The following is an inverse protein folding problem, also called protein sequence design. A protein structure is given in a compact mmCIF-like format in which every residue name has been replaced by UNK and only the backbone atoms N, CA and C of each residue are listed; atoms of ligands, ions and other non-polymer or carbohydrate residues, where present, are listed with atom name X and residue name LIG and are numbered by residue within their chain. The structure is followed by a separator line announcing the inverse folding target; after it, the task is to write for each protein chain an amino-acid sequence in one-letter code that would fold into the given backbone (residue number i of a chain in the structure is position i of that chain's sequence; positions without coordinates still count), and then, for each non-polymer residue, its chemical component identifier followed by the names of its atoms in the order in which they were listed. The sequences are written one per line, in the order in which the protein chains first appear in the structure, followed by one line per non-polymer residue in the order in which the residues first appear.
data_IF_652471661248
#
_entry.id   IF_652471661248
#
_cell.length_a   1.000
_cell.length_b   1.000
_cell.length_c   1.000
_cell.angle_alpha   90.00
_cell.angle_beta   90.00
_cell.angle_gamma   90.00
#
_symmetry.space_group_name_H-M   'P 1'
#
loop_
_entity.id
_entity.type
_entity.pdbx_description
1 polymer ?
#
# COMPACT_ATOMS: atom_id res chain seq x y z
N UNK A 1 -8.56 -16.89 -6.46
CA UNK A 1 -7.35 -15.14 -6.30
C UNK A 1 -8.45 -13.86 -6.72
N UNK A 2 -9.11 -14.06 -8.16
CA UNK A 2 -9.80 -12.85 -8.46
C UNK A 2 -11.16 -12.70 -7.75
N UNK A 3 -11.41 -13.39 -6.81
CA UNK A 3 -13.53 -13.18 -6.15
C UNK A 3 -12.46 -12.26 -4.30
N UNK A 4 -11.29 -13.14 -3.90
CA UNK A 4 -10.87 -12.50 -2.79
C UNK A 4 -10.06 -11.29 -3.10
N UNK A 5 -9.71 -11.10 -3.97
CA UNK A 5 -9.43 -9.56 -4.34
C UNK A 5 -10.28 -8.44 -4.45
N UNK A 6 -11.41 -8.94 -5.25
CA UNK A 6 -12.81 -8.62 -5.08
C UNK A 6 -13.17 -7.97 -3.81
N UNK A 7 -13.32 -9.02 -3.25
CA UNK A 7 -13.74 -8.43 -1.64
C UNK A 7 -13.05 -7.90 -0.69
N UNK A 8 -11.77 -7.98 -0.97
CA UNK A 8 -10.74 -7.20 -0.46
C UNK A 8 -10.84 -5.79 -0.98
N UNK A 9 -11.17 -5.52 -2.13
CA UNK A 9 -11.43 -4.07 -2.88
C UNK A 9 -12.38 -3.56 -2.25
N UNK A 10 -13.38 -4.02 -2.41
CA UNK A 10 -14.73 -3.58 -1.88
C UNK A 10 -14.61 -3.27 -0.10
N UNK A 11 -14.09 -4.15 0.53
CA UNK A 11 -13.72 -3.76 2.01
C UNK A 11 -12.83 -2.87 2.27
N UNK A 12 -11.61 -2.59 1.45
CA UNK A 12 -10.43 -1.14 1.47
C UNK A 12 -11.32 -0.09 1.23
N UNK A 13 -12.41 0.15 0.54
CA UNK A 13 -13.27 1.27 -0.07
C UNK A 13 -14.18 1.14 1.45
N UNK A 14 -15.19 0.51 1.77
CA UNK A 14 -16.11 0.83 2.63
C UNK A 14 -15.95 0.90 3.67
N UNK A 15 -14.61 0.31 4.51
CA UNK A 15 -14.72 0.77 5.71
C UNK A 15 -13.93 2.28 6.27
N UNK A 16 -12.87 2.56 5.69
CA UNK A 16 -12.73 4.15 5.64
C UNK A 16 -13.27 4.82 5.54
N UNK A 17 -14.50 4.69 4.80
CA UNK A 17 -15.81 5.41 4.32
C UNK A 17 -16.64 5.26 5.52
N UNK A 18 -17.10 4.20 6.24
CA UNK A 18 -17.82 4.15 7.18
C UNK A 18 -17.48 4.74 8.37
N UNK A 19 -16.10 4.44 8.71
CA UNK A 19 -15.33 5.07 10.05
C UNK A 19 -15.28 6.49 9.63
N UNK A 20 -15.19 7.45 8.41
CA UNK A 20 -14.57 8.59 8.16
C UNK A 20 -16.51 9.70 8.28
N UNK A 21 -17.41 8.79 8.27
CA UNK A 21 -18.65 9.19 8.10
C UNK A 21 -19.42 8.81 9.75
N UNK A 22 -19.27 8.26 10.07
CA UNK A 22 -19.43 7.59 11.89
C UNK A 22 -18.20 8.59 12.79
N UNK A 23 -17.15 8.79 12.47
CA UNK A 23 -16.02 9.52 13.32
C UNK A 23 -16.15 10.81 13.55
N UNK A 24 -15.86 11.44 14.93
CA UNK A 24 -15.83 12.65 15.06
C UNK A 24 -15.19 13.47 14.43
N UNK A 25 -15.13 14.84 13.80
CA UNK A 25 -14.11 15.27 12.91
C UNK A 25 -12.88 15.47 13.77
N UNK A 26 -12.78 15.21 14.76
CA UNK A 26 -11.00 15.49 15.85
C UNK A 26 -10.75 14.62 15.88
N UNK A 27 -11.14 13.30 15.60
CA UNK A 27 -10.53 12.12 15.84
C UNK A 27 -10.62 11.11 14.43
N UNK A 28 -11.53 12.03 13.11
CA UNK A 28 -11.64 11.15 12.23
C UNK A 28 -9.63 10.56 11.47
N UNK A 29 -9.05 11.60 11.33
CA UNK A 29 -7.57 11.26 11.17
C UNK A 29 -6.77 9.99 11.86
N UNK A 30 -7.19 9.79 13.45
CA UNK A 30 -6.89 8.75 14.34
C UNK A 30 -7.66 7.60 13.89
N UNK A 31 -8.67 7.25 13.47
CA UNK A 31 -9.96 6.53 14.08
C UNK A 31 -9.31 6.03 12.33
N UNK A 32 -9.32 6.27 11.24
CA UNK A 32 -8.41 5.94 9.97
C UNK A 32 -7.24 5.45 9.87
N UNK A 33 -6.67 5.68 10.45
CA UNK A 33 -5.07 5.14 10.87
C UNK A 33 -5.46 3.82 11.57
N UNK A 34 -5.78 3.79 12.25
CA UNK A 34 -6.47 2.61 13.37
C UNK A 34 -6.80 1.78 12.16
N UNK A 35 -7.38 1.85 11.27
CA UNK A 35 -7.78 1.03 10.53
C UNK A 35 -6.65 0.12 9.68
N UNK A 36 -5.58 0.97 9.59
CA UNK A 36 -4.80 0.70 8.27
C UNK A 36 -3.65 -0.36 10.12
N UNK A 37 -3.22 0.25 11.10
CA UNK A 37 -3.08 -0.79 12.28
C UNK A 37 -3.27 -1.81 12.08
N UNK A 38 -5.16 -2.25 11.90
CA UNK A 38 -5.41 -3.50 12.07
C UNK A 38 -5.45 -4.29 10.84
N UNK A 39 -5.47 -3.70 9.64
CA UNK A 39 -4.78 -4.19 8.40
C UNK A 39 -2.97 -4.95 8.61
N UNK A 40 -2.07 -4.37 9.14
CA UNK A 40 -0.56 -4.57 8.91
C UNK A 40 -0.75 -5.94 10.41
N UNK A 41 -1.87 -5.45 11.90
CA UNK A 41 -1.65 -6.72 12.58
C UNK A 41 -1.82 -7.83 11.80
N UNK A 42 -3.60 -7.85 11.01
CA UNK A 42 -3.98 -8.99 10.47
C UNK A 42 -2.40 -9.87 9.63
N UNK A 43 -1.85 -8.90 8.68
CA UNK A 43 -0.83 -9.57 8.01
C UNK A 43 0.48 -10.14 8.89
N UNK A 44 0.75 -9.46 9.92
CA UNK A 44 1.56 -10.15 11.05
C UNK A 44 1.44 -11.41 11.44
N UNK A 45 0.06 -11.28 12.01
CA UNK A 45 -0.86 -12.56 12.50
C UNK A 45 -0.85 -13.45 11.67
N UNK A 46 -1.32 -13.66 10.13
CA UNK A 46 -1.29 -14.45 9.11
C UNK A 46 0.71 -14.97 8.93
N UNK A 47 1.56 -14.26 9.32
CA UNK A 47 2.91 -14.78 8.79
C UNK A 47 3.18 -15.52 10.19
N UNK A 48 2.81 -15.09 11.34
CA UNK A 48 2.76 -15.93 12.58
C UNK A 48 2.08 -17.53 12.30
N UNK A 49 0.69 -17.32 11.91
CA UNK A 49 0.24 -18.79 11.51
C UNK A 49 0.92 -19.31 10.37
N UNK A 50 1.46 -18.96 9.26
CA UNK A 50 2.19 -19.90 8.21
C UNK A 50 3.45 -20.33 8.97
N UNK A 51 3.99 -19.62 9.23
CA UNK A 51 5.61 -19.96 10.12
C UNK A 51 4.99 -21.41 10.85
N UNK A 52 4.22 -21.29 11.83
CA UNK A 52 3.92 -22.38 12.69
C UNK A 52 3.33 -23.70 12.17
N UNK A 53 2.29 -23.24 10.93
CA UNK A 53 2.29 -24.42 10.00
C UNK A 53 2.84 -24.95 8.88
N UNK A 54 4.16 -24.16 8.42
CA UNK A 54 5.32 -24.30 7.44
C UNK A 54 5.73 -25.97 7.93
N UNK A 55 6.00 -26.31 9.02
CA UNK A 55 5.99 -27.73 10.00
C UNK A 55 5.59 -28.79 9.26
N UNK A 56 3.85 -28.64 8.92
CA UNK A 56 3.30 -29.85 8.68
C UNK A 56 2.81 -29.90 6.76
N UNK A 57 3.59 -30.81 6.32
CA UNK A 57 4.22 -31.08 5.50
C UNK A 57 2.80 -31.93 4.56
N UNK A 58 1.48 -32.28 5.16
CA UNK A 58 0.46 -32.45 3.87
C UNK A 58 -0.14 -31.90 4.09
N UNK A 59 -1.38 -31.20 5.26
CA UNK A 59 -2.45 -30.56 5.70
C UNK A 59 -2.17 -29.32 6.00
N UNK A 60 -0.56 -28.75 6.30
CA UNK A 60 -0.46 -27.26 6.88
C UNK A 60 -0.73 -26.05 5.96
N UNK A 61 -1.05 -26.04 4.62
CA UNK A 61 -1.72 -25.22 3.55
C UNK A 61 -3.48 -25.01 3.85
N UNK A 62 -3.73 -26.04 4.07
CA UNK A 62 -5.50 -26.26 4.51
C UNK A 62 -5.56 -25.16 5.75
N UNK A 63 -4.95 -24.67 6.56
CA UNK A 63 -4.90 -24.40 7.73
C UNK A 63 -4.60 -23.18 7.98
N UNK A 64 -3.56 -22.30 7.27
CA UNK A 64 -3.24 -21.26 6.86
C UNK A 64 -4.19 -20.61 6.15
N UNK A 65 -4.63 -20.92 5.02
CA UNK A 65 -5.83 -20.81 4.73
C UNK A 65 -7.26 -20.19 5.38
N UNK A 66 -7.95 -21.64 5.84
CA UNK A 66 -8.59 -22.07 6.52
C UNK A 66 -8.92 -21.26 7.46
N UNK A 67 -8.07 -20.94 8.23
CA UNK A 67 -7.80 -19.83 9.65
C UNK A 67 -8.54 -19.03 9.50
N UNK A 68 -8.51 -18.06 8.09
CA UNK A 68 -8.53 -16.60 7.32
C UNK A 68 -10.83 -16.36 8.17
N UNK A 69 -11.01 -17.87 7.83
CA UNK A 69 -12.70 -18.00 8.11
C UNK A 69 -13.18 -17.09 9.47
N UNK A 70 -12.07 -17.40 10.53
CA UNK A 70 -11.99 -16.67 11.89
C UNK A 70 -12.44 -15.55 11.85
N UNK A 71 -11.74 -14.70 11.53
CA UNK A 71 -12.16 -13.10 11.48
C UNK A 71 -13.28 -12.76 10.64
N UNK A 72 -13.37 -13.44 9.30
CA UNK A 72 -14.92 -12.97 8.52
C UNK A 72 -15.83 -13.69 9.33
N UNK A 73 -16.26 -14.72 9.99
CA UNK A 73 -17.06 -14.99 10.77
C UNK A 73 -17.49 -13.29 12.15
N UNK A 74 -16.09 -13.36 12.57
CA UNK A 74 -16.37 -12.29 13.44
C UNK A 74 -16.77 -11.49 13.15
N UNK A 75 -16.09 -10.22 11.79
CA UNK A 75 -16.78 -9.64 11.22
C UNK A 75 -18.12 -9.05 10.41
N UNK A 76 -18.32 -10.69 10.05
CA UNK A 76 -19.72 -10.80 9.79
C UNK A 76 -20.84 -10.77 10.88
N UNK A 77 -20.42 -11.22 12.02
CA UNK A 77 -21.70 -10.83 13.11
C UNK A 77 -21.25 -10.22 13.43
N UNK A 78 -20.38 -8.81 13.58
CA UNK A 78 -20.01 -7.59 14.22
C UNK A 78 -20.97 -6.57 13.12
N UNK A 79 -20.85 -6.95 12.21
CA UNK A 79 -22.10 -6.37 10.83
C UNK A 79 -23.59 -6.23 10.85
N UNK A 80 -24.21 -7.56 12.26
CA UNK A 80 -25.27 -7.83 12.63
C UNK A 80 -25.37 -6.58 13.88
N UNK A 81 -24.57 -6.00 14.30
CA UNK A 81 -24.75 -4.90 15.89
C UNK A 81 -24.33 -3.39 14.92
N UNK A 82 -24.13 -3.44 14.10
CA UNK A 82 -23.37 -2.27 13.72
C UNK A 82 -24.59 -1.16 13.12
N UNK A 83 -25.03 0.20 13.47
CA UNK A 83 -25.86 0.50 13.32
C UNK A 83 -25.51 1.52 11.72
N UNK A 84 -26.30 1.38 11.17
CA UNK A 84 -26.35 2.67 9.35
C UNK A 84 -25.58 3.85 9.62
N UNK A 85 -25.14 3.86 8.67
CA UNK A 85 -24.10 5.68 9.11
C UNK A 85 -25.25 6.81 8.60
N UNK A 86 -25.35 7.48 9.99
CA UNK A 86 -25.75 8.69 9.82
C UNK A 86 -26.13 9.76 8.39
N UNK A 87 -25.06 9.70 7.51
CA UNK A 87 -25.10 10.36 5.92
C UNK A 87 -26.61 10.03 5.49
N UNK A 88 -26.13 8.28 5.95
CA UNK A 88 -27.45 7.47 4.50
C UNK A 88 -28.68 7.48 5.06
N UNK A 89 -28.55 7.64 6.46
CA UNK A 89 -30.22 7.77 6.95
C UNK A 89 -30.69 9.08 6.84
N UNK A 90 -30.37 9.90 6.42
CA UNK A 90 -30.42 11.67 6.29
C UNK A 90 -30.91 11.30 5.02
N UNK A 91 -29.90 10.85 4.10
CA UNK A 91 -30.15 10.68 2.39
C UNK A 91 -31.66 9.99 2.01
N UNK A 92 -31.87 8.73 2.74
CA UNK A 92 -32.71 7.89 2.96
C UNK A 92 -34.39 8.71 3.62
N UNK A 93 -33.85 9.90 3.98
CA UNK A 93 -35.13 10.97 4.45
C UNK A 93 -35.65 10.15 5.46
N UNK A 94 -34.86 9.28 6.76
CA UNK A 94 -34.84 9.06 7.64
C UNK A 94 -34.50 9.34 8.95
N UNK A 95 -35.30 11.10 9.10
CA UNK A 95 -34.41 11.43 9.97
C UNK A 95 -34.41 11.31 11.24
N UNK A 96 -35.61 10.89 11.95
CA UNK A 96 -35.77 10.42 13.32
C UNK A 96 -34.63 9.19 14.05
N UNK A 97 -34.15 8.25 12.69
CA UNK A 97 -33.14 7.46 13.29
C UNK A 97 -31.98 7.82 12.61
N UNK A 98 -31.79 8.58 11.93
CA UNK A 98 -30.65 9.11 12.41
C UNK A 98 -30.22 9.91 13.42
N UNK A 99 -31.26 10.95 13.92
CA UNK A 99 -31.03 12.18 15.11
C UNK A 99 -30.69 10.38 15.71
N UNK A 100 -31.35 9.35 16.50
CA UNK A 100 -31.45 8.96 17.56
C UNK A 100 -29.70 7.92 17.04
N UNK A 101 -29.18 7.91 15.84
CA UNK A 101 -27.95 7.06 15.82
C UNK A 101 -27.18 8.53 15.90
N UNK A 102 -26.90 9.42 15.14
CA UNK A 102 -25.67 10.30 15.99
C UNK A 102 -26.09 10.75 17.43
N UNK A 103 -27.20 10.24 17.97
CA UNK A 103 -27.11 10.69 19.67
C UNK A 103 -26.59 9.35 20.13
N UNK A 104 -26.76 8.12 19.68
CA UNK A 104 -25.94 7.43 20.02
C UNK A 104 -24.24 6.88 20.08
N UNK A 105 -23.79 7.88 18.70
CA UNK A 105 -21.97 8.06 18.35
C UNK A 105 -21.53 9.18 18.84
N UNK A 106 -22.37 10.30 19.17
CA UNK A 106 -21.89 11.75 19.63
C UNK A 106 -21.96 12.36 21.02
N UNK A 107 -23.11 11.30 21.67
CA UNK A 107 -23.97 11.79 22.72
C UNK A 107 -24.49 12.98 22.97
N UNK A 108 -25.05 13.78 24.11
CA UNK A 108 -25.31 14.56 24.18
C UNK A 108 -24.68 16.70 23.53
N UNK A 109 -23.80 16.23 22.26
CA UNK A 109 -23.58 17.33 21.72
C UNK A 109 -23.76 17.87 20.77
N UNK A 110 -24.38 19.17 20.42
CA UNK A 110 -24.74 19.95 18.87
C UNK A 110 -25.30 19.09 17.61
N UNK A 111 -26.61 17.90 17.99
CA UNK A 111 -26.88 17.22 16.91
C UNK A 111 -27.51 17.44 15.81
N UNK A 112 -28.57 18.75 16.58
CA UNK A 112 -28.82 19.58 15.56
C UNK A 112 -28.47 20.41 14.49
N UNK A 113 -26.61 21.02 15.28
CA UNK A 113 -26.32 21.19 14.02
C UNK A 113 -24.80 20.52 13.04
N UNK A 114 -24.89 19.48 13.52
CA UNK A 114 -24.14 18.06 12.95
C UNK A 114 -25.23 17.73 11.54
N UNK A 115 -26.39 17.70 12.19
CA UNK A 115 -27.87 17.01 11.32
C UNK A 115 -28.15 18.06 10.29
N UNK A 116 -28.33 18.94 10.60
CA UNK A 116 -28.42 19.90 9.56
C UNK A 116 -27.07 20.38 8.54
N UNK A 117 -26.07 20.43 9.13
CA UNK A 117 -24.68 20.21 7.77
C UNK A 117 -24.78 18.98 6.98
N UNK A 118 -24.94 18.20 7.60
CA UNK A 118 -25.30 16.76 6.79
C UNK A 118 -26.67 16.88 5.95
N UNK A 119 -27.59 17.61 6.46
CA UNK A 119 -28.86 18.07 5.05
C UNK A 119 -28.22 18.66 4.27
N UNK A 120 -27.62 19.74 4.44
CA UNK A 120 -27.44 20.90 3.43
C UNK A 120 -26.60 20.72 2.45
N UNK A 121 -25.42 19.51 3.05
CA UNK A 121 -24.42 19.06 1.94
C UNK A 121 -25.47 17.73 0.88
N UNK A 122 -26.80 17.52 1.57
CA UNK A 122 -27.12 16.57 0.83
C UNK A 122 -28.16 17.33 -0.25
N UNK A 123 -28.37 17.87 0.15
CA UNK A 123 -29.23 18.89 -0.26
C UNK A 123 -28.74 19.89 -1.24
N UNK A 124 -27.70 20.00 -1.18
CA UNK A 124 -26.47 20.89 -2.24
C UNK A 124 -26.31 19.73 -3.25
N UNK A 125 -25.94 18.33 -3.22
CA UNK A 125 -25.53 16.97 -3.75
C UNK A 125 -26.53 17.09 -5.16
N UNK A 126 -27.87 16.94 -4.41
CA UNK A 126 -28.76 16.86 -5.46
C UNK A 126 -29.29 17.95 -6.22
N UNK A 127 -29.09 19.21 -5.64
CA UNK A 127 -29.35 20.41 -6.41
C UNK A 127 -27.75 20.72 -7.29
N UNK A 128 -27.10 20.17 -7.27
CA UNK A 128 -25.89 20.33 -7.94
C UNK A 128 -26.04 19.87 -9.70
N UNK A 129 -26.75 19.97 -10.27
CA UNK A 129 -26.66 19.96 -11.35
C UNK A 129 -26.72 18.77 -12.36
N UNK A 130 -27.30 18.75 -13.62
CA UNK A 130 -28.00 17.25 -14.48
C UNK A 130 -26.49 16.74 -14.78
N UNK A 131 -25.90 15.79 -14.15
CA UNK A 131 -24.64 15.43 -14.83
C UNK A 131 -24.04 14.11 -13.87
N UNK A 132 -22.93 13.44 -14.24
CA UNK A 132 -22.12 12.95 -13.43
C UNK A 132 -21.09 13.83 -12.40
N UNK A 133 -21.39 12.90 -10.84
CA UNK A 133 -20.34 14.09 -10.08
C UNK A 133 -18.92 14.03 -10.67
N UNK A 134 -18.07 13.29 -11.22
CA UNK A 134 -16.79 13.20 -12.08
C UNK A 134 -17.02 13.99 -13.30
N UNK A 135 -17.81 14.42 -13.98
CA UNK A 135 -17.93 15.43 -14.49
C UNK A 135 -17.93 16.54 -14.18
N UNK A 136 -18.33 17.09 -13.45
CA UNK A 136 -18.22 18.41 -12.73
C UNK A 136 -16.57 18.46 -11.95
N UNK A 137 -16.26 17.13 -11.24
CA UNK A 137 -15.02 17.08 -10.68
C UNK A 137 -13.96 17.74 -11.87
N UNK A 138 -13.95 17.24 -13.03
CA UNK A 138 -13.00 17.15 -13.75
C UNK A 138 -13.43 18.78 -14.71
N UNK A 139 -14.08 19.23 -14.54
CA UNK A 139 -14.41 20.54 -15.18
C UNK A 139 -13.74 21.44 -14.35
N UNK A 140 -14.28 21.60 -12.91
CA UNK A 140 -14.06 22.28 -11.35
C UNK A 140 -12.68 22.43 -11.59
N UNK A 141 -11.95 23.26 -11.34
CA UNK A 141 -10.32 23.51 -11.32
C UNK A 141 -9.78 23.10 -9.87
N UNK A 142 -10.26 23.35 -8.88
CA UNK A 142 -9.89 23.29 -7.57
C UNK A 142 -9.86 21.75 -7.24
N UNK A 143 -11.28 21.19 -7.51
CA UNK A 143 -11.48 19.69 -7.48
C UNK A 143 -10.74 18.54 -8.75
N UNK A 144 -10.33 19.38 -10.02
CA UNK A 144 -9.50 18.57 -11.31
C UNK A 144 -8.10 18.22 -10.03
N UNK A 145 -7.56 19.82 -9.94
CA UNK A 145 -6.24 19.60 -8.97
C UNK A 145 -6.00 18.49 -7.75
N UNK A 146 -7.35 18.51 -6.98
CA UNK A 146 -7.00 17.49 -5.53
C UNK A 146 -7.46 16.12 -6.05
N UNK A 147 -8.14 16.05 -7.29
CA UNK A 147 -8.31 14.78 -8.30
C UNK A 147 -6.46 14.09 -8.32
N UNK A 148 -6.00 14.92 -9.54
CA UNK A 148 -4.98 14.72 -9.49
C UNK A 148 -3.58 14.55 -8.41
N UNK A 149 -3.69 15.41 -7.36
CA UNK A 149 -2.71 14.99 -5.75
C UNK A 149 -3.16 13.68 -5.58
N UNK A 150 -4.91 13.16 -5.37
CA UNK A 150 -4.91 11.89 -4.83
C UNK A 150 -5.20 11.08 -5.80
N UNK A 151 -4.86 11.14 -6.70
CA UNK A 151 -4.69 9.75 -7.85
C UNK A 151 -3.19 9.76 -8.16
N UNK A 152 -2.67 10.91 -7.75
CA UNK A 152 -1.26 10.56 -8.08
C UNK A 152 -0.63 10.19 -6.89
N UNK A 153 -0.77 10.53 -5.58
CA UNK A 153 -0.12 9.63 -4.41
C UNK A 153 -0.87 8.51 -4.47
N UNK A 154 -1.99 7.88 -4.62
CA UNK A 154 -2.14 6.33 -5.24
C UNK A 154 -1.38 5.66 -5.37
N UNK A 155 -1.55 6.36 -7.41
CA UNK A 155 0.17 5.55 -7.87
C UNK A 155 1.24 5.69 -7.66
N UNK A 156 2.18 6.55 -7.35
CA UNK A 156 3.44 6.51 -6.71
C UNK A 156 3.21 5.82 -5.35
N UNK A 157 2.56 5.03 -4.72
CA UNK A 157 2.24 4.38 -3.21
C UNK A 157 2.76 2.90 -3.98
N UNK A 158 1.61 3.10 -4.95
CA UNK A 158 1.69 1.14 -5.58
C UNK A 158 3.27 0.84 -6.52
N UNK A 159 3.53 2.21 -7.44
CA UNK A 159 4.86 2.25 -8.49
C UNK A 159 5.95 2.32 -7.47
N UNK A 160 5.90 2.33 -6.36
CA UNK A 160 6.75 2.36 -5.16
C UNK A 160 7.23 0.55 -4.64
N UNK A 161 6.55 -0.15 -4.86
CA UNK A 161 6.51 -1.63 -4.66
C UNK A 161 6.21 -2.17 -4.00
N UNK A 162 5.69 -1.40 -2.84
CA UNK A 162 4.60 -1.89 -1.53
C UNK A 162 4.33 -3.25 -1.42
N UNK A 163 3.26 -3.71 -2.25
CA UNK A 163 2.35 -4.50 -2.34
C UNK A 163 3.23 -5.66 -2.87
N UNK A 164 4.15 -5.72 -4.03
CA UNK A 164 4.79 -6.59 -4.65
C UNK A 164 5.94 -6.63 -3.41
N UNK A 165 6.57 -5.86 -2.88
CA UNK A 165 7.68 -6.42 -1.73
C UNK A 165 7.02 -6.95 -0.67
N UNK A 166 5.41 -6.56 -0.01
CA UNK A 166 5.01 -7.63 0.89
C UNK A 166 4.24 -8.65 0.61
N UNK A 167 4.11 -9.16 -0.98
CA UNK A 167 3.28 -10.16 -1.36
C UNK A 167 4.48 -11.67 -1.89
N UNK A 168 5.86 -10.78 -2.39
CA UNK A 168 6.76 -11.51 -2.59
C UNK A 168 7.98 -11.56 -1.80
N UNK A 169 7.77 -10.97 -0.55
CA UNK A 169 8.98 -10.89 0.66
C UNK A 169 9.63 -12.37 0.87
N UNK A 170 8.47 -13.50 1.02
CA UNK A 170 9.69 -14.51 0.96
C UNK A 170 10.20 -14.63 -0.02
N UNK A 171 9.89 -14.96 -1.59
CA UNK A 171 10.51 -15.06 -2.72
C UNK A 171 11.60 -14.08 -2.65
N UNK A 172 11.84 -12.61 -2.46
CA UNK A 172 12.49 -11.96 -2.47
C UNK A 172 14.00 -12.82 -1.61
N UNK A 173 13.42 -12.93 -0.43
CA UNK A 173 14.17 -13.70 0.91
C UNK A 173 15.03 -14.80 -0.15
N UNK A 174 14.26 -15.51 -0.87
CA UNK A 174 14.53 -16.74 -1.31
C UNK A 174 15.72 -16.44 -2.53
N UNK A 175 15.00 -15.29 -3.52
CA UNK A 175 16.07 -15.37 -4.52
C UNK A 175 17.67 -14.58 -3.78
N UNK A 176 17.60 -13.98 -2.71
CA UNK A 176 18.75 -13.45 -1.87
C UNK A 176 19.87 -14.24 -1.57
N UNK A 177 19.30 -15.56 -1.91
CA UNK A 177 19.90 -16.73 -1.62
C UNK A 177 19.79 -17.63 0.00
N UNK A 178 18.88 -17.12 0.37
CA UNK A 178 17.83 -18.23 1.61
C UNK A 178 17.70 -19.54 1.01
N UNK A 179 18.28 -20.60 1.88
CA UNK A 179 17.99 -21.67 1.21
C UNK A 179 16.87 -22.77 1.58
N UNK A 180 16.35 -22.04 2.68
CA UNK A 180 15.58 -22.77 3.67
C UNK A 180 14.26 -22.17 4.04
N UNK A 181 13.26 -22.92 2.96
CA UNK A 181 11.82 -22.09 2.76
C UNK A 181 11.45 -21.88 3.91
N UNK A 182 11.16 -22.36 5.55
CA UNK A 182 10.98 -22.22 6.62
C UNK A 182 11.87 -20.95 6.82
N UNK A 183 12.86 -21.11 7.01
CA UNK A 183 13.96 -19.80 7.33
C UNK A 183 13.46 -18.14 6.62
N UNK A 184 12.99 -18.76 4.71
CA UNK A 184 12.27 -17.57 4.52
C UNK A 184 11.02 -17.17 4.80
N UNK A 185 10.35 -17.82 4.96
CA UNK A 185 8.92 -17.69 5.92
C UNK A 185 9.05 -16.69 7.32
N UNK A 186 9.81 -17.58 7.90
CA UNK A 186 10.11 -16.65 9.05
C UNK A 186 10.84 -15.17 9.25
N UNK A 187 11.68 -15.00 8.30
CA UNK A 187 12.34 -14.39 7.79
C UNK A 187 11.14 -13.02 7.54
N UNK A 188 10.31 -13.10 6.26
CA UNK A 188 8.96 -12.67 5.89
C UNK A 188 7.95 -11.98 6.95
N UNK A 189 7.90 -13.07 7.50
CA UNK A 189 7.11 -13.03 9.60
C UNK A 189 8.19 -11.41 9.92
N UNK A 190 9.38 -11.58 10.18
CA UNK A 190 10.04 -10.63 11.06
C UNK A 190 9.88 -9.10 9.89
N UNK A 191 9.58 -9.49 8.60
CA UNK A 191 9.41 -8.02 7.87
C UNK A 191 8.00 -7.57 7.80
N UNK A 192 6.94 -8.51 8.32
CA UNK A 192 5.54 -7.99 8.63
C UNK A 192 5.24 -7.26 10.05
N UNK A 193 6.29 -8.07 11.20
CA UNK A 193 6.78 -7.60 12.22
C UNK A 193 7.23 -6.04 12.55
N UNK A 194 7.76 -5.82 11.26
CA UNK A 194 8.68 -4.74 11.16
C UNK A 194 7.13 -3.36 10.70
N UNK A 195 7.10 -3.60 9.62
CA UNK A 195 5.27 -2.94 8.98
C UNK A 195 4.45 -2.65 10.31
N UNK A 196 4.15 -3.60 10.86
CA UNK A 196 3.15 -3.45 12.32
C UNK A 196 4.10 -2.32 13.21
N UNK A 197 5.32 -2.90 13.65
CA UNK A 197 5.19 -1.43 14.47
C UNK A 197 5.72 -0.37 14.07
N UNK A 198 6.14 -0.38 12.84
CA UNK A 198 6.36 1.46 12.34
C UNK A 198 5.23 1.68 11.99
N UNK A 199 4.12 1.03 11.72
CA UNK A 199 2.65 1.36 11.35
C UNK A 199 1.90 2.11 12.83
N UNK A 200 2.70 1.75 14.03
CA UNK A 200 2.05 1.98 15.38
C UNK A 200 2.73 3.23 15.07
N UNK A 201 3.98 3.42 14.77
CA UNK A 201 4.90 4.81 15.41
C UNK A 201 4.30 5.90 14.29
N UNK A 202 3.68 4.84 13.52
CA UNK A 202 3.32 6.22 12.32
C UNK A 202 1.71 6.98 13.08
N UNK A 203 0.96 6.30 13.50
CA UNK A 203 -0.42 6.60 13.84
C UNK A 203 0.26 7.79 15.07
N UNK A 204 0.93 7.25 16.08
CA UNK A 204 1.56 8.66 16.75
C UNK A 204 2.39 9.87 16.16
N UNK A 205 2.79 9.32 14.94
CA UNK A 205 3.69 10.72 14.60
C UNK A 205 2.64 11.40 13.41
N UNK A 206 2.16 10.85 12.64
CA UNK A 206 0.72 11.76 12.04
C UNK A 206 0.33 13.04 12.53
N UNK A 207 0.00 12.91 13.69
CA UNK A 207 -0.71 14.40 14.61
C UNK A 207 0.39 15.18 14.91
N UNK A 208 1.63 14.81 15.49
CA UNK A 208 3.14 15.45 15.08
C UNK A 208 3.42 16.27 14.58
N UNK A 209 3.96 15.39 13.45
CA UNK A 209 4.72 15.97 12.59
C UNK A 209 4.22 16.38 11.07
N UNK A 210 2.86 15.77 11.00
CA UNK A 210 2.02 16.66 9.40
C UNK A 210 2.07 15.96 8.65
N UNK A 211 0.97 15.70 7.67
CA UNK A 211 0.71 15.21 6.60
C UNK A 211 1.56 14.72 5.50
N UNK A 212 2.11 16.28 5.33
CA UNK A 212 3.32 16.24 4.21
C UNK A 212 4.62 15.87 4.63
N UNK A 213 4.91 16.78 5.48
CA UNK A 213 6.54 16.22 6.16
C UNK A 213 6.62 14.71 6.38
N UNK A 214 5.64 13.90 6.76
CA UNK A 214 5.83 12.69 6.74
C UNK A 214 5.92 11.82 5.69
N UNK A 215 4.66 11.97 4.47
CA UNK A 215 4.71 11.39 3.67
C UNK A 215 6.47 11.53 2.57
N UNK A 216 6.81 12.99 2.53
CA UNK A 216 7.95 13.40 2.24
C UNK A 216 9.07 12.36 2.71
N UNK A 217 9.36 12.40 3.99
CA UNK A 217 10.28 11.82 5.06
C UNK A 217 10.59 10.18 4.50
N UNK A 218 8.83 9.79 4.35
CA UNK A 218 8.99 8.21 4.35
C UNK A 218 9.36 8.12 2.45
N UNK A 219 8.84 8.82 1.34
CA UNK A 219 9.54 8.80 0.43
C UNK A 219 10.71 8.14 0.01
N UNK A 220 11.56 9.67 1.11
CA UNK A 220 13.19 9.35 0.87
C UNK A 220 13.73 8.17 1.94
N UNK A 221 13.55 7.87 2.75
CA UNK A 221 13.75 6.92 3.01
C UNK A 221 13.29 5.26 2.35
N UNK A 222 12.17 5.21 2.17
CA UNK A 222 11.92 4.29 0.65
C UNK A 222 12.84 4.48 -0.20
N UNK A 223 12.69 5.37 -0.69
CA UNK A 223 13.72 5.31 -2.03
C UNK A 223 15.63 4.67 -1.55
N UNK A 224 15.92 5.12 -0.25
CA UNK A 224 17.12 4.98 0.23
C UNK A 224 17.03 3.47 0.61
N UNK A 225 16.11 2.77 0.99
CA UNK A 225 16.45 1.43 1.17
C UNK A 225 15.85 0.96 -0.25
N UNK A 226 14.97 0.54 -0.82
CA UNK A 226 15.28 -0.44 -2.25
C UNK A 226 16.47 0.37 -2.87
N UNK A 227 17.36 1.51 -2.95
CA UNK A 227 18.71 1.55 -3.12
C UNK A 227 19.51 0.43 -2.55
N UNK A 228 19.57 0.47 -1.30
CA UNK A 228 20.43 -0.40 -0.72
C UNK A 228 19.85 -2.20 -0.93
N UNK A 229 18.47 -2.29 -1.27
CA UNK A 229 18.25 -3.44 -1.53
C UNK A 229 18.84 -4.01 -3.08
N UNK A 230 18.69 -3.13 -4.08
CA UNK A 230 19.50 -3.34 -5.33
C UNK A 230 20.49 -3.20 -5.06
N UNK A 231 21.42 -2.62 -4.22
CA UNK A 231 22.66 -2.73 -4.36
C UNK A 231 22.99 -3.94 -3.72
N UNK A 232 22.36 -4.85 -2.28
CA UNK A 232 22.72 -5.99 -2.57
C UNK A 232 22.34 -7.18 -3.22
N UNK A 233 21.38 -6.73 -4.32
CA UNK A 233 21.15 -7.82 -5.52
C UNK A 233 22.54 -7.82 -6.21
N UNK A 234 22.64 -6.17 -6.47
CA UNK A 234 24.01 -6.58 -7.65
C UNK A 234 25.62 -6.77 -7.04
N UNK A 235 25.42 -6.51 -5.66
CA UNK A 235 26.39 -7.34 -4.57
C UNK A 235 26.69 -8.93 -4.93
N UNK A 236 25.82 -9.50 -4.83
CA UNK A 236 25.39 -10.79 -5.23
C UNK A 236 25.40 -11.33 -6.72
N UNK A 237 25.20 -10.79 -7.70
CA UNK A 237 25.35 -10.45 -8.75
C UNK A 237 27.05 -10.99 -9.60
N UNK A 238 27.60 -9.76 -8.64
CA UNK A 238 29.02 -9.77 -8.72
C UNK A 238 29.99 -10.20 -8.34
N UNK A 239 29.54 -11.52 -7.14
CA UNK A 239 30.13 -12.10 -6.47
C UNK A 239 29.44 -13.34 -6.48
N UNK A 240 28.76 -13.77 -7.91
CA UNK A 240 28.03 -15.30 -7.84
C UNK A 240 28.89 -16.28 -8.50
N UNK A 241 28.90 -17.80 -7.85
CA UNK A 241 29.78 -18.40 -8.14
C UNK A 241 30.07 -18.84 -9.48
N UNK A 242 30.99 -18.77 -9.76
CA UNK A 242 31.40 -19.53 -11.08
C UNK A 242 31.09 -21.43 -11.75
N UNK A 243 30.31 -21.38 -12.85
CA UNK A 243 30.43 -23.02 -13.40
C UNK A 243 31.53 -23.20 -13.58
N UNK A 244 31.62 -24.74 -12.75
CA UNK A 244 33.06 -25.20 -12.65
C UNK A 244 33.33 -26.58 -13.30
N UNK A 245 31.46 -26.98 -13.83
CA UNK A 245 32.00 -28.42 -14.10
C UNK A 245 30.58 -28.03 -15.01
N UNK A 246 31.22 -28.49 -16.67
CA UNK A 246 30.28 -28.44 -17.56
C UNK A 246 29.87 -29.86 -18.13
N UNK A 247 29.00 -30.50 -17.98
CA UNK A 247 28.76 -31.81 -18.05
C UNK A 247 28.58 -31.96 -19.80
N UNK A 248 29.22 -33.26 -19.89
CA UNK A 248 29.49 -33.44 -21.29
C UNK A 248 28.47 -34.70 -21.94
N UNK A 249 27.37 -34.27 -21.92
CA UNK A 249 26.31 -34.97 -22.29
C UNK A 249 25.90 -34.47 -23.64
N UNK A 250 25.99 -35.50 -24.67
CA UNK A 250 25.61 -34.70 -25.56
C UNK A 250 24.01 -34.48 -25.60
N UNK A 251 23.28 -34.63 -25.26
CA UNK A 251 21.91 -34.39 -24.58
C UNK A 251 21.95 -32.60 -24.59
N UNK A 252 22.60 -32.25 -23.70
CA UNK A 252 22.90 -30.98 -23.38
C UNK A 252 23.64 -30.14 -24.08
N UNK A 253 24.55 -30.31 -24.96
CA UNK A 253 25.24 -29.44 -25.90
C UNK A 253 24.11 -29.05 -26.97
N UNK A 254 22.87 -29.42 -26.77
CA UNK A 254 22.26 -27.99 -27.38
C UNK A 254 21.42 -27.11 -26.49
N UNK A 255 21.73 -27.47 -25.28
CA UNK A 255 20.10 -26.33 -24.38
C UNK A 255 21.13 -25.17 -24.29
N UNK A 256 20.02 -23.75 -24.09
CA UNK A 256 20.63 -22.63 -23.53
C UNK A 256 21.99 -23.11 -22.24
N UNK A 257 21.64 -23.60 -21.40
CA UNK A 257 21.98 -23.25 -20.05
C UNK A 257 23.58 -24.00 -20.04
N UNK A 258 24.04 -24.58 -20.82
CA UNK A 258 25.54 -24.92 -20.67
C UNK A 258 25.73 -23.99 -21.33
N UNK A 259 25.47 -22.53 -21.97
CA UNK A 259 26.63 -21.70 -22.44
C UNK A 259 26.94 -20.69 -21.34
N UNK A 260 26.25 -20.87 -19.92
CA UNK A 260 26.08 -19.98 -19.04
C UNK A 260 27.46 -20.19 -18.15
N UNK A 261 28.39 -19.09 -17.43
CA UNK A 261 29.73 -19.62 -17.26
C UNK A 261 29.65 -19.14 -15.99
N UNK A 262 28.37 -18.42 -15.09
CA UNK A 262 28.09 -17.71 -14.21
C UNK A 262 26.84 -18.16 -13.35
N UNK A 263 26.36 -18.36 -12.12
CA UNK A 263 25.28 -18.58 -11.34
C UNK A 263 23.94 -17.63 -12.07
N UNK A 264 24.72 -16.33 -11.44
CA UNK A 264 23.87 -15.03 -11.70
C UNK A 264 22.74 -15.27 -13.41
N UNK A 265 23.33 -15.50 -14.62
CA UNK A 265 22.66 -15.48 -15.83
C UNK A 265 22.37 -16.74 -16.47
N UNK A 266 23.01 -18.13 -15.50
CA UNK A 266 22.21 -19.30 -15.77
C UNK A 266 20.74 -19.14 -14.69
N UNK A 267 20.12 -18.25 -13.65
CA UNK A 267 19.37 -18.45 -12.49
C UNK A 267 18.09 -17.18 -13.35
N UNK A 268 18.45 -16.22 -14.27
CA UNK A 268 17.63 -16.06 -15.12
C UNK A 268 16.96 -16.47 -15.84
N UNK A 269 17.49 -17.52 -16.39
CA UNK A 269 16.63 -18.08 -17.40
C UNK A 269 15.50 -19.58 -17.18
N UNK A 270 14.51 -19.56 -17.06
CA UNK A 270 13.63 -19.95 -15.98
C UNK A 270 13.31 -21.37 -16.52
N UNK A 271 14.42 -21.94 -17.63
CA UNK A 271 14.27 -23.59 -18.04
C UNK A 271 16.05 -24.11 -17.43
N UNK A 272 16.21 -23.00 -16.98
CA UNK A 272 17.58 -23.87 -16.19
C UNK A 272 17.75 -23.74 -14.91
N UNK A 273 18.69 -23.88 -13.92
CA UNK A 273 18.71 -24.35 -12.73
C UNK A 273 20.29 -24.48 -12.02
N UNK A 274 20.79 -24.60 -11.15
CA UNK A 274 22.11 -24.72 -10.61
C UNK A 274 22.30 -25.40 -9.75
N UNK A 275 23.02 -26.54 -10.15
CA UNK A 275 23.40 -27.74 -8.87
C UNK A 275 24.81 -27.57 -8.79
N UNK A 276 25.08 -27.88 -7.23
CA UNK A 276 26.48 -27.51 -6.84
C UNK A 276 26.62 -28.36 -5.24
N UNK A 277 27.90 -28.15 -5.04
CA UNK A 277 28.03 -29.35 -3.97
C UNK A 277 29.15 -28.11 -3.10
N UNK A 278 29.18 -28.52 -2.10
CA UNK A 278 29.76 -27.71 -0.90
C UNK A 278 30.23 -28.46 0.26
N UNK A 279 31.64 -27.61 -0.02
CA UNK A 279 32.87 -28.73 1.41
C UNK A 279 33.12 -27.29 2.18
N UNK A 280 31.93 -27.24 3.34
CA UNK A 280 32.35 -26.61 4.43
C UNK A 280 32.43 -25.03 4.29
N UNK A 281 32.51 -24.49 3.36
CA UNK A 281 32.40 -23.02 3.19
C UNK A 281 32.90 -23.23 1.21
N UNK A 282 33.35 -23.69 0.96
CA UNK A 282 33.88 -23.57 -0.37
C UNK A 282 33.07 -24.52 -1.20
N UNK A 283 32.61 -23.97 -2.83
CA UNK A 283 31.75 -24.22 -3.71
C UNK A 283 32.34 -25.22 -4.19
N UNK A 284 32.28 -26.76 -4.76
CA UNK A 284 32.40 -27.48 -5.34
C UNK A 284 31.86 -27.81 -6.39
N UNK A 285 32.34 -27.92 -7.80
CA UNK A 285 31.46 -29.04 -9.07
C UNK A 285 30.36 -28.08 -8.79
N UNK A 286 30.23 -27.04 -9.47
CA UNK A 286 28.86 -26.29 -9.47
C UNK A 286 28.65 -26.43 -11.31
N UNK A 287 27.42 -26.60 -11.82
CA UNK A 287 27.09 -26.85 -12.98
C UNK A 287 25.81 -26.19 -12.96
N UNK A 288 25.23 -25.37 -14.25
CA UNK A 288 23.97 -25.26 -14.85
C UNK A 288 23.64 -25.80 -15.69
N UNK A 289 22.11 -26.41 -15.44
CA UNK A 289 21.47 -27.71 -15.84
C UNK A 289 19.99 -27.09 -16.33
N UNK A 290 19.46 -27.97 -17.11
CA UNK A 290 17.70 -27.85 -17.30
C UNK A 290 17.40 -28.26 -16.67
N UNK A 291 15.97 -27.46 -16.22
CA UNK A 291 15.51 -27.78 -14.95
C UNK A 291 14.40 -28.93 -15.51
N UNK A 292 14.02 -29.29 -14.56
CA UNK A 292 12.65 -30.61 -15.11
C UNK A 292 11.24 -29.91 -15.67
N UNK A 293 10.53 -30.53 -16.09
CA UNK A 293 9.31 -29.69 -16.92
C UNK A 293 8.43 -29.99 -16.17
N UNK A 294 8.36 -31.13 -15.15
CA UNK A 294 7.20 -31.80 -14.34
C UNK A 294 7.40 -31.33 -13.05
N UNK A 295 8.33 -30.42 -12.52
CA UNK A 295 8.18 -30.10 -10.94
C UNK A 295 9.94 -28.90 -11.04
N UNK A 296 9.75 -27.17 -10.75
CA UNK A 296 11.02 -27.05 -10.40
C UNK A 296 11.84 -27.35 -9.65
N UNK A 297 11.64 -28.43 -8.53
CA UNK A 297 12.46 -28.86 -7.22
C UNK A 297 13.72 -29.63 -7.69
N UNK A 298 13.71 -30.26 -8.64
CA UNK A 298 14.80 -31.33 -8.97
C UNK A 298 15.51 -30.68 -10.37
N UNK A 299 16.25 -30.36 -10.73
CA UNK A 299 17.36 -30.73 -12.82
C UNK A 299 16.60 -31.84 -13.09
N UNK A 300 16.04 -31.85 -14.81
CA UNK A 300 15.92 -32.74 -15.37
C UNK A 300 16.76 -33.89 -15.73
N UNK A 301 18.35 -33.86 -15.25
CA UNK A 301 19.16 -34.70 -15.12
C UNK A 301 20.04 -34.12 -14.52
N UNK A 302 20.61 -35.23 -14.10
CA UNK A 302 21.88 -35.01 -13.50
C UNK A 302 21.98 -35.50 -11.87
N UNK A 303 23.48 -35.07 -11.04
CA UNK A 303 23.42 -35.70 -9.71
C UNK A 303 22.18 -34.42 -8.70
N UNK A 304 21.71 -33.50 -9.57
CA UNK A 304 20.29 -32.72 -8.80
C UNK A 304 18.99 -33.18 -9.49
N UNK A 305 18.65 -34.52 -10.18
CA UNK A 305 17.82 -35.34 -10.82
C UNK A 305 16.65 -35.68 -9.32
N UNK A 306 17.22 -36.39 -8.52
CA UNK A 306 17.01 -36.96 -7.73
C UNK A 306 17.35 -36.63 -6.68
N UNK A 307 15.85 -36.66 -5.34
CA UNK A 307 16.25 -35.98 -4.14
C UNK A 307 16.91 -37.16 -3.29
N UNK A 308 16.68 -38.60 -3.32
CA UNK A 308 16.96 -39.34 -2.98
C UNK A 308 18.84 -39.74 -3.28
N UNK A 309 19.27 -38.87 -4.43
CA UNK A 309 21.08 -38.84 -4.57
C UNK A 309 21.36 -37.33 -4.42
N UNK A 310 20.57 -36.49 -3.70
CA UNK A 310 21.16 -35.08 -2.43
C UNK A 310 21.49 -35.05 -1.81
N UNK A 311 21.86 -36.54 -1.24
CA UNK A 311 22.25 -36.67 0.92
C UNK A 311 23.57 -36.62 0.19
N UNK A 312 24.69 -36.43 -1.16
CA UNK A 312 25.92 -36.00 -0.65
C UNK A 312 26.77 -34.50 -1.05
N UNK A 313 26.21 -33.69 -0.01
CA UNK A 313 26.27 -32.52 -0.08
C UNK A 313 26.05 -31.25 -1.60
N UNK A 314 25.32 -32.15 -2.18
CA UNK A 314 24.85 -31.54 -3.46
C UNK A 314 23.48 -31.01 -3.23
N UNK A 315 23.65 -29.62 -3.39
CA UNK A 315 22.26 -28.86 -3.50
C UNK A 315 21.76 -28.53 -5.16
N UNK A 316 20.26 -28.43 -5.03
CA UNK A 316 19.78 -27.80 -5.97
C UNK A 316 19.40 -26.17 -5.35
N UNK A 317 19.73 -25.51 -6.80
CA UNK A 317 18.47 -23.82 -6.33
C UNK A 317 18.02 -24.04 -7.53
N UNK A 318 16.75 -22.90 -7.64
CA UNK A 318 15.64 -22.59 -8.12
C UNK A 318 15.66 -21.07 -8.51
N UNK A 319 15.91 -19.96 -9.13
CA UNK A 319 16.00 -18.56 -8.97
C UNK A 319 16.88 -18.22 -7.76
N UNK A 320 17.53 -18.60 -7.67
CA UNK A 320 18.76 -18.16 -6.66
C UNK A 320 20.19 -18.71 -6.59
N UNK A 321 21.18 -17.95 -6.63
CA UNK A 321 22.39 -18.27 -6.20
C UNK A 321 23.11 -18.34 -5.08
N UNK A 322 23.45 -19.19 -4.37
CA UNK A 322 24.26 -19.11 -2.87
C UNK A 322 25.50 -17.59 -2.91
N UNK A 323 25.17 -17.00 -1.74
CA UNK A 323 25.82 -15.75 -1.42
C UNK A 323 26.03 -15.20 -0.32
N UNK A 324 27.37 -14.72 -0.09
CA UNK A 324 27.25 -14.28 1.76
C UNK A 324 26.75 -12.70 1.81
N UNK A 325 26.07 -12.27 0.80
CA UNK A 325 25.20 -10.71 0.67
C UNK A 325 23.73 -10.77 0.89
N UNK A 326 23.20 -12.33 1.33
CA UNK A 326 21.77 -11.93 1.50
C UNK A 326 21.21 -11.13 2.63
N UNK A 327 21.95 -11.07 3.89
CA UNK A 327 21.76 -9.94 4.61
C UNK A 327 21.33 -8.53 4.51
N UNK A 328 22.14 -8.11 3.38
CA UNK A 328 22.24 -6.80 3.05
C UNK A 328 20.77 -6.48 2.07
N UNK A 329 20.18 -7.72 1.29
CA UNK A 329 18.39 -7.89 0.67
C UNK A 329 17.72 -7.90 2.06
N UNK A 330 17.96 -8.64 3.05
CA UNK A 330 17.08 -8.86 4.01
C UNK A 330 17.10 -7.39 5.32
N UNK A 331 18.52 -7.15 5.37
CA UNK A 331 18.45 -5.28 6.06
C UNK A 331 17.96 -4.09 5.06
N UNK A 332 17.56 -4.18 3.92
CA UNK A 332 17.07 -3.17 2.60
C UNK A 332 15.30 -3.45 2.76
N UNK A 333 14.91 -4.66 2.98
CA UNK A 333 13.62 -5.09 3.03
C UNK A 333 13.12 -4.96 4.21
N UNK A 334 13.80 -4.89 5.55
CA UNK A 334 13.33 -3.95 6.76
C UNK A 334 13.34 -2.51 6.73
N UNK A 335 14.48 -2.43 5.91
CA UNK A 335 14.34 -0.71 5.96
C UNK A 335 13.72 0.10 5.26
N UNK A 336 13.32 -0.41 4.28
CA UNK A 336 12.33 -0.20 3.50
C UNK A 336 10.86 0.09 3.71
N UNK A 337 10.46 -1.43 4.65
CA UNK A 337 9.20 -1.35 5.18
C UNK A 337 9.06 -0.45 6.99
N UNK A 338 10.26 0.08 7.20
CA UNK A 338 10.64 0.70 8.66
C UNK A 338 10.00 2.38 7.72
N UNK A 339 10.54 2.46 6.60
CA UNK A 339 10.39 3.80 6.48
C UNK A 339 8.89 4.13 5.71
N UNK A 340 8.41 2.65 4.58
CA UNK A 340 7.34 3.21 4.08
C UNK A 340 6.14 2.81 5.58
N UNK A 341 5.97 2.32 6.10
CA UNK A 341 4.75 2.00 6.99
C UNK A 341 4.48 3.46 7.94
N UNK A 342 5.15 4.77 8.44
CA UNK A 342 4.40 5.47 8.98
C UNK A 342 4.19 6.01 8.08
N UNK A 343 4.05 6.45 6.91
CA UNK A 343 3.81 7.72 5.63
C UNK A 343 3.28 7.04 4.77
N UNK A 344 4.07 6.53 3.66
CA UNK A 344 3.25 6.36 2.41
C UNK A 344 2.32 5.04 2.97
N UNK A 345 2.60 4.50 3.71
CA UNK A 345 1.34 3.33 4.04
C UNK A 345 -0.44 4.08 3.95
N UNK A 346 -0.26 4.85 5.96
CA UNK A 346 -1.29 5.03 5.92
C UNK A 346 -1.86 6.52 4.95
N UNK A 347 -0.73 7.78 4.89
CA UNK A 347 -0.89 8.95 4.50
C UNK A 347 -1.85 9.00 2.73
N UNK A 348 -1.90 8.54 1.73
CA UNK A 348 -2.43 8.00 0.56
C UNK A 348 -4.09 8.26 0.94
N UNK A 349 -4.01 7.18 1.68
CA UNK A 349 -5.72 7.34 2.28
C UNK A 349 -6.28 8.46 3.45
N UNK A 350 -5.36 8.59 4.05
CA UNK A 350 -5.90 9.77 4.79
C UNK A 350 -6.29 11.01 4.39
N UNK A 351 -4.95 11.37 3.48
CA UNK A 351 -4.95 12.45 2.63
C UNK A 351 -6.19 12.70 1.87
N UNK A 352 -6.31 11.65 0.64
CA UNK A 352 -7.53 11.22 0.06
C UNK A 352 -9.03 11.23 0.53
N UNK A 353 -8.88 11.14 2.07
CA UNK A 353 -10.18 11.06 2.93
C UNK A 353 -10.62 12.74 2.82
N UNK A 354 -9.31 13.69 3.05
CA UNK A 354 -9.37 14.94 3.71
C UNK A 354 -9.60 15.69 2.56
N UNK A 355 -8.75 15.84 1.50
CA UNK A 355 -8.46 16.97 0.23
C UNK A 355 -9.90 16.98 -0.49
N UNK A 356 -11.09 16.42 -0.65
CA UNK A 356 -12.32 16.32 -1.39
C UNK A 356 -13.43 17.37 -0.51
N UNK A 357 -13.69 18.07 -1.35
CA UNK A 357 -14.83 18.91 -0.44
C UNK A 357 -16.36 17.57 -0.51
N UNK A 358 -17.38 17.83 0.26
CA UNK A 358 -18.15 16.94 0.38
C UNK A 358 -18.88 16.29 -0.64
N UNK A 359 -19.89 17.07 -1.00
CA UNK A 359 -19.98 16.83 -2.60
C UNK A 359 -19.23 15.94 -3.59
N UNK A 360 -18.03 15.59 -3.63
CA UNK A 360 -16.74 15.44 -4.66
C UNK A 360 -16.42 14.12 -3.85
N UNK A 361 -16.40 13.98 -2.38
CA UNK A 361 -15.68 13.28 -1.56
C UNK A 361 -15.71 11.79 -2.09
N UNK A 362 -16.99 10.94 -1.88
CA UNK A 362 -17.24 9.60 -2.56
C UNK A 362 -16.59 9.20 -3.34
N UNK A 363 -16.50 10.33 -4.75
CA UNK A 363 -16.47 10.26 -5.78
C UNK A 363 -14.64 10.13 -6.20
N UNK A 364 -14.21 10.86 -5.60
CA UNK A 364 -12.69 11.10 -5.52
C UNK A 364 -12.26 10.00 -5.18
N UNK A 365 -12.30 9.44 -3.58
CA UNK A 365 -11.62 9.03 -3.10
C UNK A 365 -11.89 7.10 -4.30
N UNK A 366 -12.90 7.30 -4.66
CA UNK A 366 -13.34 5.70 -5.72
C UNK A 366 -12.47 6.04 -6.85
N UNK A 367 -12.65 6.95 -7.29
CA UNK A 367 -11.38 7.23 -8.20
C UNK A 367 -9.57 6.51 -8.08
N UNK A 368 -9.65 7.80 -7.10
CA UNK A 368 -7.97 7.35 -6.34
C UNK A 368 -8.01 6.05 -5.89
N UNK A 369 -8.45 5.04 -4.96
CA UNK A 369 -8.45 3.97 -4.96
C UNK A 369 -9.13 2.86 -6.14
N UNK A 370 -9.46 3.64 -7.14
CA UNK A 370 -9.21 2.67 -8.62
C UNK A 370 -8.42 2.70 -9.38
N UNK A 371 -7.84 3.94 -8.81
CA UNK A 371 -6.09 4.40 -9.43
C UNK A 371 -4.85 3.39 -8.73
N UNK A 372 -5.18 3.16 -7.53
CA UNK A 372 -4.49 2.55 -6.64
C UNK A 372 -4.39 0.55 -6.99
N UNK A 373 -5.52 0.31 -6.59
CA UNK A 373 -6.01 -1.20 -7.57
C UNK A 373 -5.19 -1.48 -8.82
N UNK A 374 -5.93 -0.52 -9.78
CA UNK A 374 -5.00 -0.56 -11.29
C UNK A 374 -3.35 -0.60 -11.20
N UNK A 375 -2.92 0.35 -10.46
CA UNK A 375 -1.41 0.16 -10.37
C UNK A 375 -0.65 -0.99 -9.55
N UNK A 376 -1.72 -1.43 -8.68
CA UNK A 376 -1.19 -2.55 -7.65
C UNK A 376 -1.17 -3.79 -8.35
N UNK A 377 -2.25 -4.03 -9.14
CA UNK A 377 -2.36 -5.41 -10.42
C UNK A 377 -1.26 -5.29 -11.33
N UNK A 378 -0.87 -3.76 -11.58
CA UNK A 378 0.01 -3.70 -13.20
C UNK A 378 1.63 -4.04 -12.16
N UNK A 379 1.76 -3.83 -11.22
CA UNK A 379 3.09 -3.70 -10.41
C UNK A 379 3.45 -5.08 -10.15
N UNK A 380 2.04 -5.58 -9.44
CA UNK A 380 2.38 -7.38 -9.09
C UNK A 380 2.48 -8.29 -9.87
N UNK A 381 1.99 -7.76 -11.54
CA UNK A 381 2.09 -8.52 -12.45
C UNK A 381 3.37 -8.61 -13.15
N UNK A 382 3.86 -7.44 -13.26
CA UNK A 382 5.18 -7.02 -14.07
C UNK A 382 6.26 -7.12 -13.31
N UNK A 383 6.04 -7.43 -11.83
CA UNK A 383 7.54 -7.69 -11.43
C UNK A 383 8.54 -8.61 -11.55
N UNK A 384 7.92 -9.83 -11.52
CA UNK A 384 8.53 -10.98 -11.73
C UNK A 384 9.56 -10.99 -13.09
N UNK A 385 8.16 -10.93 -14.43
CA UNK A 385 9.14 -10.18 -15.82
C UNK A 385 10.20 -9.45 -15.67
N UNK A 386 9.63 -8.09 -14.77
CA UNK A 386 10.74 -6.90 -14.79
C UNK A 386 12.34 -7.90 -13.97
N UNK A 387 12.29 -8.49 -13.20
CA UNK A 387 13.68 -8.97 -12.13
C UNK A 387 14.02 -10.49 -13.04
N UNK A 388 13.74 -10.70 -14.27
CA UNK A 388 13.90 -12.09 -14.70
C UNK A 388 14.76 -10.84 -16.27
N UNK A 389 14.10 -9.87 -16.78
CA UNK A 389 14.75 -9.13 -17.87
C UNK A 389 15.56 -8.09 -17.53
N UNK A 390 15.44 -7.53 -16.82
CA UNK A 390 16.29 -6.57 -16.01
C UNK A 390 17.32 -6.77 -15.18
N UNK A 391 17.16 -7.74 -14.67
CA UNK A 391 17.45 -8.10 -13.37
C UNK A 391 16.84 -7.74 -12.24
N UNK A 392 17.61 -8.75 -11.10
CA UNK A 392 17.15 -8.44 -9.61
C UNK A 392 17.39 -7.22 -9.16
N UNK A 393 18.69 -6.51 -9.20
CA UNK A 393 19.03 -5.24 -8.90
C UNK A 393 18.26 -4.29 -9.95
N UNK A 394 18.42 -4.36 -11.16
CA UNK A 394 17.80 -3.46 -12.20
C UNK A 394 16.40 -3.61 -11.91
N UNK A 395 15.52 -4.05 -11.41
CA UNK A 395 13.88 -4.00 -10.89
C UNK A 395 13.77 -3.08 -10.35
N UNK A 396 15.02 -3.30 -9.08
CA UNK A 396 14.55 -2.71 -7.24
C UNK A 396 15.40 -0.92 -7.59
N UNK A 397 16.41 -0.63 -8.58
CA UNK A 397 16.76 0.49 -8.85
C UNK A 397 15.64 1.20 -9.53
N UNK A 398 14.81 0.38 -10.45
CA UNK A 398 13.81 0.86 -10.90
C UNK A 398 12.75 1.84 -10.15
N UNK A 399 12.77 0.72 -9.17
CA UNK A 399 11.37 1.13 -8.03
C UNK A 399 11.69 2.41 -7.32
N UNK A 400 13.13 2.41 -7.22
CA UNK A 400 13.70 3.37 -6.71
C UNK A 400 13.86 4.59 -7.20
N UNK A 401 14.07 4.53 -8.41
CA UNK A 401 13.91 5.94 -9.54
C UNK A 401 12.52 6.45 -9.62
N UNK A 402 11.32 5.23 -9.79
CA UNK A 402 10.17 5.49 -9.66
C UNK A 402 9.33 6.32 -8.27
N UNK A 403 10.14 6.00 -7.48
CA UNK A 403 9.74 6.17 -5.85
C UNK A 403 10.47 8.02 -5.84
N UNK A 404 11.63 8.19 -6.02
CA UNK A 404 12.08 9.28 -6.05
C UNK A 404 11.23 10.26 -7.25
N UNK A 405 10.68 10.04 -8.65
CA UNK A 405 9.82 10.45 -8.93
C UNK A 405 8.53 11.20 -8.47
N UNK A 406 8.00 10.01 -7.20
CA UNK A 406 6.96 10.66 -6.36
C UNK A 406 7.53 11.46 -5.26
N UNK A 407 8.83 11.50 -5.16
CA UNK A 407 8.89 12.36 -3.94
C UNK A 407 9.14 14.07 -4.98
N UNK A 408 9.56 14.16 -6.15
CA UNK A 408 9.13 15.52 -6.42
C UNK A 408 8.09 16.34 -6.77
N UNK A 409 7.07 15.05 -7.44
CA UNK A 409 5.46 14.98 -7.04
C UNK A 409 4.95 15.74 -5.82
N UNK A 410 5.25 14.82 -4.95
CA UNK A 410 4.26 15.02 -3.69
C UNK A 410 5.09 16.67 -3.19
N UNK A 411 6.58 16.65 -3.07
CA UNK A 411 6.86 17.96 -3.03
C UNK A 411 6.43 19.06 -3.55
N UNK A 412 6.52 19.19 -4.92
CA UNK A 412 5.57 20.33 -5.60
C UNK A 412 4.19 20.48 -5.41
N UNK A 413 3.20 19.17 -5.40
CA UNK A 413 2.01 19.18 -5.27
C UNK A 413 1.21 19.05 -4.40
N UNK A 414 2.14 18.77 -3.27
CA UNK A 414 1.00 18.30 -2.17
C UNK A 414 1.09 18.79 -0.98
N UNK A 415 -0.31 19.79 -0.18
CA UNK A 415 -0.29 20.99 0.40
C UNK A 415 -0.33 19.87 1.71
N UNK A 416 -0.54 21.03 2.35
CA UNK A 416 -0.27 20.47 3.85
C UNK A 416 -1.52 20.65 4.76
N UNK A 417 -2.71 19.33 4.88
CA UNK A 417 -3.93 19.29 5.52
C UNK A 417 -3.62 19.18 6.94
N UNK A 418 -3.07 19.21 7.99
CA UNK A 418 -2.92 19.06 8.93
C UNK A 418 -3.67 20.19 9.73
N UNK A 419 -5.11 20.05 10.79
CA UNK A 419 -5.57 20.83 11.45
C UNK A 419 -6.34 22.10 10.49
N UNK A 420 -6.36 21.88 9.21
CA UNK A 420 -7.24 22.80 8.55
C UNK A 420 -8.75 22.16 8.57
N UNK A 421 -9.76 22.82 8.35
CA UNK A 421 -11.69 22.79 8.10
C UNK A 421 -11.39 22.31 6.42
N UNK A 422 -12.70 21.29 6.64
CA UNK A 422 -12.60 20.80 5.35
C UNK A 422 -12.93 22.16 4.56
N UNK A 423 -13.77 22.91 5.06
CA UNK A 423 -14.58 24.08 3.97
C UNK A 423 -13.21 25.42 3.64
N UNK A 424 -12.31 25.16 4.11
CA UNK A 424 -11.01 25.52 4.06
C UNK A 424 -10.03 24.98 3.09
N UNK A 425 -9.96 24.09 2.46
CA UNK A 425 -9.73 23.34 1.49
C UNK A 425 -10.05 23.62 0.38
N UNK A 426 -11.05 23.89 -0.12
CA UNK A 426 -11.38 24.55 -1.43
C UNK A 426 -10.53 25.82 -1.48
N UNK A 427 -10.46 26.39 -0.70
CA UNK A 427 -9.01 27.39 -0.72
C UNK A 427 -7.80 27.27 -1.45
N UNK A 428 -7.37 25.87 -0.62
CA UNK A 428 -6.24 25.57 -1.12
C UNK A 428 -5.68 24.93 -2.51
N UNK A 429 -6.89 24.87 -2.90
CA UNK A 429 -6.89 23.74 -4.50
C UNK A 429 -7.38 25.45 -5.35
N UNK A 430 -7.74 26.34 -4.40
CA UNK A 430 -8.16 27.68 -5.88
C UNK A 430 -6.72 28.33 -6.47
N UNK A 431 -5.39 28.28 -6.02
CA UNK A 431 -4.14 28.36 -6.64
C UNK A 431 -3.56 27.72 -7.59
N UNK A 432 -2.83 27.91 -8.53
CA UNK A 432 -1.78 27.07 -8.80
C UNK A 432 -0.83 26.30 -7.93
N UNK A 433 -1.08 24.76 -7.83
CA UNK A 433 -0.32 23.76 -7.76
C UNK A 433 1.15 23.51 -8.57
N UNK A 434 2.17 23.00 -7.70
CA UNK A 434 2.88 22.78 -8.50
C UNK A 434 3.75 24.15 -8.89
N UNK A 435 4.10 25.06 -7.46
CA UNK A 435 5.23 26.18 -7.89
C UNK A 435 6.31 25.67 -6.91
N UNK A 436 6.85 24.86 -7.68
CA UNK A 436 8.55 24.92 -6.91
C UNK A 436 9.17 25.77 -6.47
N UNK A 437 9.27 25.76 -5.01
CA UNK A 437 10.30 26.97 -4.22
C UNK A 437 8.70 27.69 -3.48
N UNK A 438 7.61 27.93 -3.68
CA UNK A 438 6.99 28.83 -2.51
C UNK A 438 6.60 27.93 -1.23
N UNK A 439 8.31 28.37 -0.27
CA UNK A 439 7.94 28.27 1.09
C UNK A 439 7.21 28.69 1.56
N UNK A 440 6.25 28.02 2.58
CA UNK A 440 5.14 28.46 3.62
C UNK A 440 5.72 30.23 4.16
N UNK A 441 6.01 31.09 3.53
CA UNK A 441 5.61 32.22 4.16
C UNK A 441 4.43 33.01 5.14
N UNK A 442 3.22 32.02 4.60
CA UNK A 442 2.06 32.83 4.63
C UNK A 442 1.54 32.44 6.12
N UNK A 443 2.64 31.94 7.03
CA UNK A 443 2.10 32.08 8.46
C UNK A 443 1.42 33.27 9.38
N UNK A 444 0.98 33.77 8.81
CA UNK A 444 0.36 35.51 9.25
C UNK A 444 -0.51 36.26 8.70
N UNK A 445 -1.30 35.21 7.89
CA UNK A 445 -2.89 36.43 7.24
C UNK A 445 -3.93 35.34 7.62
N UNK A 446 -3.88 35.60 9.03
CA UNK A 446 -5.44 36.06 9.78
C UNK A 446 -6.71 36.24 9.11
N UNK A 447 -7.20 35.69 8.03
CA UNK A 447 -8.45 35.95 7.23
C UNK A 447 -9.27 36.37 8.11
N UNK A 448 -9.82 37.79 8.86
CA UNK A 448 -10.37 37.92 9.44
C UNK A 448 -11.86 37.92 9.11
N UNK A 449 -12.54 36.70 9.57
CA UNK A 449 -13.84 36.98 9.08
C UNK A 449 -14.71 37.49 9.57
N UNK A 450 -14.90 38.66 9.01
CA UNK A 450 -15.94 39.73 9.62
C UNK A 450 -17.53 39.09 9.38
N UNK A 451 -17.57 39.22 10.69
CA UNK A 451 -19.07 38.10 11.17
C UNK A 451 -19.75 39.37 10.88
N UNK A 452 -20.63 39.24 9.68
CA UNK A 452 -21.92 40.57 9.31
C UNK A 452 -23.16 39.43 10.35
N UNK A 453 -23.11 40.28 11.16
CA UNK A 453 -24.85 40.17 11.78
C UNK A 453 -25.44 40.11 11.15
N UNK A 454 -26.66 39.43 10.29
CA UNK A 454 -27.76 40.22 9.56
C UNK A 454 -28.55 40.72 10.77
N UNK A 455 -28.35 41.84 10.02
CA UNK A 455 -29.97 42.43 10.66
C UNK A 455 -31.50 42.25 10.32
N UNK A 456 -32.39 41.92 11.17
CA UNK A 456 -33.31 41.57 10.62
C UNK A 456 -34.04 42.33 10.51
N UNK A 457 -34.56 42.92 9.17
CA UNK A 457 -35.27 44.05 8.21
C UNK A 457 -36.79 42.81 8.71
N UNK A 458 -37.51 43.56 9.61
CA UNK A 458 -38.76 43.63 9.31
C UNK A 458 -39.96 44.75 8.59
N UNK A 459 -39.65 44.37 7.42
CA UNK A 459 -40.76 45.20 6.57
C UNK A 459 -42.14 44.96 7.79
N UNK A 460 -42.31 45.94 8.14
CA UNK A 460 -43.78 45.71 8.81
C UNK A 460 -44.43 46.92 7.97
N UNK A 461 -45.08 46.75 7.15
CA UNK A 461 -46.30 47.87 6.45
C UNK A 461 -47.74 47.97 7.62
N UNK A 462 -47.60 49.36 7.83
CA UNK A 462 -48.66 49.83 8.28
C UNK A 462 -48.39 50.73 9.98
N UNK A 463 -48.77 51.90 9.20
CA UNK A 463 -49.31 53.08 9.79
C UNK A 463 -49.71 54.41 9.08
N UNK A 464 -51.20 54.28 8.88
CA UNK A 464 -51.29 55.34 8.00
C UNK A 464 -52.18 56.33 9.14
N UNK A 465 -52.31 57.44 9.04
CA UNK A 465 -52.81 58.71 9.88
C UNK A 465 -52.67 59.04 11.30
N UNK A 466 -52.75 59.93 11.16
CA UNK A 466 -53.45 61.38 12.14
C UNK A 466 -52.88 61.65 13.33
N UNK A 467 -51.98 62.71 13.55
CA UNK A 467 -52.19 64.54 13.45
C UNK A 467 -52.89 64.43 14.93
N UNK A 468 -51.94 66.14 14.88
CA UNK A 468 -51.55 66.84 16.19
C UNK A 468 -50.98 66.20 17.71
#
# INVERSE_FOLDING_TARGET
FGAGQAVYSIASMTVPVYIAEASPPHLRGQLVTVNTLFITAGQFTASLIDGAFSYLQRDGWRYMLGLSVVPAVLQFVGFLFLPESPRWLIQRGLTQKARRVLSQIRGNQNIDEEYDSIKNSLDEEEGGGDGPVIWRMLTYPPTRRALLVGCGLQMFQQVSGMNTVMYYSATILQMSGVRDDRLAIWLAGLTTLTNFLFTLLGVWLVERVGRRKLTLGSIIGTSLSLGVLAIGFLMSAQHSPPVTFHPLDPSMANSTCSKYQLCEPCMLDPGCGFCYRENASSLLASSCVPVNKASTEHAAWGRCSNSSLMRDQTYWAYNYCPTSFSWLVLLGLVLYLAAFAPGMGPMPWTINSEIYPLWARSTGNACAAGVNWTFNFLVSLTFLHLAQYFTYYGAFFLYSSLALLGFFFCYGCLPETKGRRLEEIEALFENQLCSCGASDSDEGRQVEYIRVKGSNYHLSDNDASDVD
#
